data_IF_006077808722
#
_entry.id   IF_006077808722
#
_cell.length_a   1.000
_cell.length_b   1.000
_cell.length_c   1.000
_cell.angle_alpha   90.00
_cell.angle_beta   90.00
_cell.angle_gamma   90.00
#
_symmetry.space_group_name_H-M   'P 1'
#
loop_
_entity.id
_entity.type
_entity.pdbx_description
1 polymer ?
#
# COMPACT_ATOMS: atom_id res chain seq x y z
N UNK A 1 -9.78 36.76 9.15
CA UNK A 1 -10.71 35.24 9.80
C UNK A 1 -10.51 35.35 10.84
N UNK A 2 -11.89 34.89 11.39
CA UNK A 2 -12.23 34.73 13.09
C UNK A 2 -11.87 33.45 13.40
N UNK A 3 -11.06 33.68 14.75
CA UNK A 3 -10.36 32.68 15.83
C UNK A 3 -11.57 31.41 16.05
N UNK A 4 -12.62 31.14 15.60
CA UNK A 4 -13.46 30.23 15.39
C UNK A 4 -13.18 29.48 13.60
N UNK A 5 -13.02 29.66 13.18
CA UNK A 5 -12.72 28.77 12.05
C UNK A 5 -11.45 28.13 11.79
N UNK A 6 -10.42 28.66 12.54
CA UNK A 6 -9.32 28.51 12.50
C UNK A 6 -9.08 26.65 13.47
N UNK A 7 -9.16 27.09 14.39
CA UNK A 7 -10.04 26.05 15.69
C UNK A 7 -10.74 24.82 15.10
N UNK A 8 -11.86 25.04 14.46
CA UNK A 8 -13.01 24.28 13.19
C UNK A 8 -12.10 23.49 12.57
N UNK A 9 -11.08 23.93 11.72
CA UNK A 9 -10.25 23.13 11.13
C UNK A 9 -9.46 22.11 11.40
N UNK A 10 -8.53 22.77 12.77
CA UNK A 10 -7.47 22.12 14.14
C UNK A 10 -8.36 20.65 13.81
N UNK A 11 -9.37 21.22 14.82
CA UNK A 11 -10.27 19.76 15.28
C UNK A 11 -10.57 18.94 13.96
N UNK A 12 -10.86 19.31 12.89
CA UNK A 12 -11.20 18.54 11.63
C UNK A 12 -9.80 17.64 11.24
N UNK A 13 -8.53 18.59 11.09
CA UNK A 13 -7.59 17.73 10.76
C UNK A 13 -6.99 16.58 12.09
N UNK A 14 -7.10 16.80 13.40
CA UNK A 14 -6.96 16.29 14.76
C UNK A 14 -7.65 14.88 14.52
N UNK A 15 -9.39 14.78 14.00
CA UNK A 15 -10.38 13.71 14.32
C UNK A 15 -9.81 12.92 12.43
N UNK A 16 -9.50 13.20 11.21
CA UNK A 16 -9.16 12.61 10.37
C UNK A 16 -7.72 12.19 10.54
N UNK A 17 -6.57 12.67 11.34
CA UNK A 17 -5.53 11.74 11.90
C UNK A 17 -5.29 10.47 12.82
N UNK A 18 -6.86 10.77 14.06
CA UNK A 18 -6.66 9.99 14.40
C UNK A 18 -7.64 8.77 14.24
N UNK A 19 -8.45 8.90 12.91
CA UNK A 19 -9.18 7.84 12.65
C UNK A 19 -8.24 6.96 11.57
N UNK A 20 -7.24 7.65 10.48
CA UNK A 20 -6.21 7.64 9.50
C UNK A 20 -5.10 6.37 10.80
N UNK A 21 -4.85 6.83 11.96
CA UNK A 21 -4.05 6.05 12.81
C UNK A 21 -4.66 5.13 13.12
N UNK A 22 -5.88 4.89 13.70
CA UNK A 22 -7.00 3.52 14.00
C UNK A 22 -7.09 2.09 12.97
N UNK A 23 -7.62 3.19 11.47
CA UNK A 23 -7.67 2.23 10.01
C UNK A 23 -5.75 1.63 9.77
N UNK A 24 -5.08 2.53 10.33
CA UNK A 24 -3.59 1.58 9.74
C UNK A 24 -3.16 0.96 10.80
N UNK A 25 -3.78 0.90 12.03
CA UNK A 25 -3.54 0.25 12.88
C UNK A 25 -4.21 -1.53 12.52
N UNK A 26 -5.48 -1.66 12.39
CA UNK A 26 -6.29 -2.80 11.55
C UNK A 26 -6.04 -2.96 10.44
N UNK A 27 -5.51 -2.39 9.42
CA UNK A 27 -4.62 -2.79 8.12
C UNK A 27 -3.49 -3.32 8.48
N UNK A 28 -2.90 -2.89 9.14
CA UNK A 28 -1.79 -3.78 9.95
C UNK A 28 -1.60 -4.74 9.75
N UNK A 29 -2.30 -5.16 11.03
CA UNK A 29 -2.80 -6.22 11.51
C UNK A 29 -3.32 -7.61 10.39
N UNK A 30 -4.63 -6.59 9.63
CA UNK A 30 -5.17 -7.80 8.77
C UNK A 30 -4.05 -8.08 7.42
N UNK A 31 -3.12 -7.19 6.72
CA UNK A 31 -2.05 -7.74 5.94
C UNK A 31 -1.08 -8.39 6.61
N UNK A 32 -0.37 -8.58 7.91
CA UNK A 32 0.45 -8.94 8.66
C UNK A 32 -0.35 -10.74 8.68
N UNK A 33 -1.52 -10.40 8.58
CA UNK A 33 -2.27 -12.19 8.91
C UNK A 33 -1.98 -12.67 7.93
N UNK A 34 -2.22 -12.04 6.68
CA UNK A 34 -2.62 -12.32 5.11
C UNK A 34 -1.46 -12.84 4.97
N UNK A 35 -0.14 -12.09 4.99
CA UNK A 35 1.04 -12.37 4.54
C UNK A 35 1.99 -13.61 5.25
N UNK A 36 1.23 -13.76 6.67
CA UNK A 36 1.65 -14.94 6.36
C UNK A 36 0.74 -16.36 6.37
N UNK A 37 -0.18 -15.84 6.54
CA UNK A 37 -0.95 -17.17 5.68
C UNK A 37 -0.51 -17.33 4.26
N UNK A 38 -0.41 -16.64 3.21
CA UNK A 38 0.45 -16.55 2.03
C UNK A 38 1.89 -17.25 2.06
N UNK A 39 2.50 -16.98 3.30
CA UNK A 39 4.11 -17.65 3.12
C UNK A 39 3.79 -18.85 3.81
N UNK A 40 2.72 -19.40 4.53
CA UNK A 40 2.15 -20.81 4.95
C UNK A 40 1.71 -21.30 3.25
N UNK A 41 0.94 -21.24 2.79
CA UNK A 41 0.64 -21.55 1.50
C UNK A 41 1.54 -21.72 1.06
N UNK A 42 2.43 -20.74 0.30
CA UNK A 42 3.57 -21.19 -0.71
C UNK A 42 4.85 -21.99 0.01
N UNK A 43 4.89 -22.12 1.20
CA UNK A 43 5.81 -22.97 1.89
C UNK A 43 4.88 -24.46 1.52
N UNK A 44 3.93 -24.57 1.94
CA UNK A 44 3.16 -26.19 1.79
C UNK A 44 3.22 -26.33 0.41
N UNK A 45 3.36 -26.15 -1.04
CA UNK A 45 3.32 -26.06 -2.32
C UNK A 45 4.39 -25.97 -2.61
N UNK A 46 5.83 -25.17 -1.70
CA UNK A 46 7.46 -25.72 -1.99
C UNK A 46 8.13 -26.46 -1.71
N UNK A 47 7.13 -27.37 -0.36
CA UNK A 47 7.18 -28.94 -0.11
C UNK A 47 6.77 -29.79 -0.30
N UNK A 48 5.23 -29.92 -1.29
CA UNK A 48 4.93 -31.18 -1.72
C UNK A 48 4.05 -31.39 -0.74
N UNK A 49 4.63 -32.92 -1.17
CA UNK A 49 4.05 -34.24 -0.22
C UNK A 49 4.35 -34.49 1.45
N UNK A 50 5.89 -33.56 1.17
CA UNK A 50 6.09 -33.92 2.69
C UNK A 50 6.20 -32.23 3.75
N UNK A 51 5.02 -31.66 3.07
CA UNK A 51 4.50 -30.24 3.70
C UNK A 51 3.54 -31.48 4.81
N UNK A 52 3.10 -32.45 4.53
CA UNK A 52 2.07 -33.06 5.66
C UNK A 52 3.48 -33.54 7.30
N UNK A 53 2.71 -32.94 8.13
CA UNK A 53 3.22 -33.02 9.36
C UNK A 53 3.71 -31.90 9.85
N UNK A 54 4.37 -30.82 8.91
CA UNK A 54 5.31 -30.04 9.28
C UNK A 54 4.73 -28.51 9.72
N UNK A 55 5.43 -28.22 10.60
CA UNK A 55 4.39 -26.66 11.48
C UNK A 55 4.79 -26.01 10.66
N UNK A 56 3.28 -25.07 10.96
CA UNK A 56 3.07 -23.38 9.84
C UNK A 56 4.44 -22.54 9.91
N UNK A 57 4.96 -22.77 11.04
CA UNK A 57 6.46 -22.07 11.14
C UNK A 57 6.92 -22.42 10.26
N UNK A 58 7.03 -23.45 9.84
CA UNK A 58 8.23 -23.92 8.96
C UNK A 58 7.92 -24.00 7.81
N UNK A 59 6.54 -24.31 7.40
CA UNK A 59 6.35 -24.04 5.90
C UNK A 59 5.99 -22.51 5.59
N UNK A 60 5.94 -21.34 6.74
CA UNK A 60 5.63 -20.00 6.79
C UNK A 60 7.37 -19.47 6.31
N UNK A 61 8.27 -20.29 6.94
CA UNK A 61 9.70 -19.82 6.59
C UNK A 61 10.23 -19.75 5.27
N UNK A 62 9.87 -21.63 4.64
CA UNK A 62 10.11 -22.07 3.40
C UNK A 62 9.51 -20.89 2.34
N UNK A 63 7.94 -20.53 2.80
CA UNK A 63 7.22 -19.36 1.75
C UNK A 63 8.35 -18.55 1.41
N UNK A 64 8.17 -17.65 2.62
CA UNK A 64 9.14 -16.45 2.78
C UNK A 64 10.61 -16.34 1.94
N UNK A 65 11.32 -17.32 1.98
CA UNK A 65 12.69 -17.97 1.26
C UNK A 65 12.31 -18.10 -0.21
N UNK A 66 10.99 -18.58 -0.96
CA UNK A 66 10.33 -18.51 -2.30
C UNK A 66 10.03 -17.34 -2.76
N UNK A 67 9.03 -17.05 -1.57
CA UNK A 67 8.74 -15.02 -2.54
C UNK A 67 9.45 -14.22 -2.42
N UNK A 68 10.90 -14.69 -1.33
CA UNK A 68 12.22 -13.23 -1.82
C UNK A 68 13.10 -13.42 -3.02
N UNK A 69 13.21 -15.27 -3.17
CA UNK A 69 13.76 -15.46 -4.31
C UNK A 69 12.84 -14.81 -5.92
N UNK A 70 11.56 -15.17 -5.86
CA UNK A 70 10.61 -14.62 -7.17
C UNK A 70 10.60 -13.00 -6.78
N UNK A 71 10.72 -12.82 -6.01
CA UNK A 71 10.70 -10.87 -5.51
C UNK A 71 12.10 -10.87 -6.29
N UNK A 72 13.24 -11.28 -6.24
CA UNK A 72 14.47 -10.87 -6.33
C UNK A 72 14.80 -11.48 -8.17
N UNK A 73 14.00 -12.61 -8.59
CA UNK A 73 13.95 -12.87 -10.19
C UNK A 73 13.44 -11.69 -10.91
N UNK A 74 12.03 -11.08 -10.41
CA UNK A 74 11.13 -10.47 -10.95
C UNK A 74 11.90 -9.14 -10.87
N UNK A 75 12.38 -8.46 -10.22
CA UNK A 75 12.77 -7.21 -9.50
C UNK A 75 13.24 -6.28 -11.02
N UNK A 76 14.42 -6.68 -12.12
CA UNK A 76 14.45 -6.54 -12.97
C UNK A 76 13.11 -5.83 -13.80
N UNK A 77 12.75 -6.96 -14.78
CA UNK A 77 11.09 -6.70 -14.93
C UNK A 77 10.31 -5.38 -14.36
N UNK A 78 10.11 -5.74 -13.22
CA UNK A 78 9.08 -5.08 -12.60
C UNK A 78 9.26 -3.70 -12.61
N UNK A 79 10.56 -3.46 -12.23
CA UNK A 79 11.48 -1.89 -12.13
C UNK A 79 11.30 -1.68 -13.56
N UNK A 80 11.72 -2.06 -14.16
CA UNK A 80 11.17 -1.54 -15.92
C UNK A 80 10.14 -1.33 -15.69
N UNK A 81 8.60 -2.23 -15.67
CA UNK A 81 7.07 -1.80 -16.16
C UNK A 81 7.15 -0.28 -15.07
N UNK A 82 7.71 -0.45 -13.96
CA UNK A 82 7.06 0.73 -12.94
C UNK A 82 7.66 1.89 -13.80
N UNK A 83 8.88 2.04 -14.69
CA UNK A 83 9.45 3.38 -14.73
C UNK A 83 8.51 3.92 -16.09
N UNK A 84 8.29 2.40 -17.14
CA UNK A 84 7.43 2.80 -18.23
C UNK A 84 6.01 3.50 -17.54
N UNK A 85 5.50 2.89 -17.01
CA UNK A 85 4.13 3.54 -15.90
C UNK A 85 4.45 4.85 -15.96
N UNK A 86 5.78 5.45 -15.30
CA UNK A 86 6.07 6.57 -14.97
C UNK A 86 6.02 7.87 -15.70
N UNK A 87 6.81 7.14 -16.84
CA UNK A 87 7.07 7.89 -18.17
C UNK A 87 5.25 8.50 -18.72
N UNK A 88 4.66 7.27 -18.69
CA UNK A 88 3.54 7.30 -19.67
C UNK A 88 2.88 8.16 -18.45
N UNK A 89 2.84 8.58 -17.27
CA UNK A 89 1.66 9.14 -16.37
C UNK A 89 2.46 10.65 -15.98
N UNK A 90 4.25 10.25 -16.72
CA UNK A 90 4.35 11.71 -17.23
C UNK A 90 4.05 12.67 -18.26
N UNK A 91 4.09 11.71 -19.28
CA UNK A 91 3.50 12.56 -20.87
C UNK A 91 1.70 12.43 -20.25
N UNK A 92 1.08 12.36 -19.56
CA UNK A 92 0.06 12.86 -19.03
C UNK A 92 -0.47 14.13 -18.61
N UNK A 93 0.86 14.21 -17.45
CA UNK A 93 0.47 15.27 -16.58
C UNK A 93 1.43 16.18 -16.98
N UNK A 94 2.46 16.26 -18.08
CA UNK A 94 2.73 17.81 -18.92
C UNK A 94 1.69 17.66 -20.06
N UNK A 95 1.05 17.12 -20.90
CA UNK A 95 -0.16 17.25 -21.95
C UNK A 95 1.23 17.64 -23.23
N UNK A 96 0.71 18.92 -23.73
CA UNK A 96 0.85 19.41 -24.93
C UNK A 96 2.58 19.31 -24.84
N UNK A 97 3.36 19.81 -23.61
CA UNK A 97 4.97 19.53 -23.69
C UNK A 97 5.27 18.54 -23.09
N UNK A 98 4.64 17.50 -23.49
CA UNK A 98 5.27 16.00 -23.64
C UNK A 98 6.22 16.06 -24.69
N UNK A 99 6.08 16.10 -25.48
CA UNK A 99 6.85 15.47 -26.87
C UNK A 99 8.31 16.58 -26.69
N UNK A 100 8.38 17.71 -26.37
CA UNK A 100 9.45 18.29 -26.21
C UNK A 100 9.90 17.98 -24.90
N UNK A 101 9.54 16.91 -23.87
CA UNK A 101 10.10 17.11 -22.54
C UNK A 101 10.98 15.58 -22.90
N UNK A 102 12.01 15.43 -22.22
CA UNK A 102 13.05 14.39 -22.21
C UNK A 102 12.31 13.53 -21.18
N UNK A 103 12.60 12.26 -21.56
CA UNK A 103 11.96 10.97 -20.75
C UNK A 103 12.08 10.66 -19.72
N UNK A 104 13.40 11.23 -18.64
CA UNK A 104 13.83 10.90 -17.48
C UNK A 104 12.55 11.99 -16.65
N UNK A 105 12.38 13.21 -17.58
CA UNK A 105 11.67 14.46 -16.88
C UNK A 105 10.44 13.74 -17.33
N UNK A 106 9.91 13.43 -17.64
CA UNK A 106 8.59 12.46 -18.06
C UNK A 106 8.09 11.59 -16.65
N UNK A 107 9.10 10.43 -16.60
CA UNK A 107 9.59 9.35 -15.48
C UNK A 107 9.77 10.05 -14.19
N UNK A 108 10.20 11.10 -14.17
CA UNK A 108 10.51 12.03 -12.66
C UNK A 108 9.06 12.75 -12.21
N UNK A 109 8.58 13.32 -13.28
CA UNK A 109 7.05 13.66 -12.77
C UNK A 109 5.94 12.86 -12.89
N UNK A 110 5.98 12.11 -13.37
CA UNK A 110 5.00 10.72 -13.28
C UNK A 110 5.30 9.71 -11.94
N UNK A 111 6.49 9.82 -11.44
CA UNK A 111 6.64 8.90 -10.56
C UNK A 111 6.53 10.03 -9.12
N UNK A 112 6.33 11.25 -9.19
CA UNK A 112 6.20 12.29 -8.36
C UNK A 112 4.31 12.30 -8.73
N UNK A 113 3.88 12.49 -8.99
CA UNK A 113 2.29 12.41 -9.54
C UNK A 113 1.98 10.80 -9.09
N UNK A 114 2.35 9.98 -9.63
CA UNK A 114 1.95 8.25 -8.82
C UNK A 114 1.95 8.21 -7.29
N UNK A 115 2.92 8.76 -6.73
CA UNK A 115 3.29 8.55 -5.38
C UNK A 115 2.65 9.64 -4.89
N UNK A 116 2.15 10.68 -5.19
CA UNK A 116 0.93 11.55 -4.56
C UNK A 116 -0.49 11.00 -4.40
N UNK A 117 -0.73 10.69 -5.66
CA UNK A 117 -1.63 9.85 -5.63
C UNK A 117 -1.81 8.59 -4.86
N UNK A 118 -1.08 7.71 -4.98
CA UNK A 118 -0.98 6.34 -4.11
C UNK A 118 -1.24 6.68 -2.65
N UNK A 119 -0.19 8.14 -2.18
CA UNK A 119 -0.34 8.55 -0.85
C UNK A 119 -1.64 8.22 -0.17
N UNK A 120 -2.49 9.54 -1.16
CA UNK A 120 -3.70 10.28 -1.07
C UNK A 120 -4.53 9.35 -1.01
N UNK A 121 -4.43 8.50 -1.69
CA UNK A 121 -5.62 6.57 -1.65
C UNK A 121 -5.31 6.17 -0.57
N UNK A 122 -4.11 5.77 -0.18
CA UNK A 122 -3.62 5.18 0.86
C UNK A 122 -4.19 5.76 2.09
N UNK A 123 -4.08 7.40 2.72
CA UNK A 123 -4.23 7.74 3.66
C UNK A 123 -6.13 8.50 3.51
N UNK A 124 -6.47 8.19 2.84
CA UNK A 124 -8.16 8.23 2.18
C UNK A 124 -8.76 6.73 2.86
N UNK A 125 -8.24 5.71 2.36
CA UNK A 125 -8.42 4.55 2.53
C UNK A 125 -8.07 3.86 4.36
N UNK A 126 -7.21 4.67 4.95
CA UNK A 126 -7.35 4.46 6.08
C UNK A 126 -8.20 5.49 7.33
N UNK A 127 -8.36 6.56 6.66
CA UNK A 127 -9.53 7.38 7.44
C UNK A 127 -10.65 6.19 7.17
N UNK A 128 -11.58 6.06 6.03
CA UNK A 128 -12.41 5.38 5.82
C UNK A 128 -12.83 3.93 7.01
N UNK A 129 -11.21 3.33 6.61
CA UNK A 129 -11.39 2.13 7.32
C UNK A 129 -11.47 2.26 8.99
N UNK A 130 -10.57 3.75 9.34
CA UNK A 130 -11.17 4.19 11.12
C UNK A 130 -12.77 4.40 11.30
N UNK A 131 -13.41 4.77 10.43
CA UNK A 131 -14.91 5.43 10.07
C UNK A 131 -15.69 4.50 10.86
N UNK A 132 -15.35 3.36 10.02
CA UNK A 132 -16.12 1.63 9.99
C UNK A 132 -15.64 1.13 11.46
N UNK A 133 -14.74 1.38 12.21
CA UNK A 133 -14.62 0.49 13.64
C UNK A 133 -15.11 1.90 14.44
N UNK A 134 -14.98 3.24 13.92
CA UNK A 134 -15.90 3.87 15.45
C UNK A 134 -17.34 3.73 15.19
N UNK A 135 -17.82 4.12 13.84
CA UNK A 135 -19.24 3.24 13.63
C UNK A 135 -20.03 1.83 14.59
N UNK A 136 -19.06 0.88 14.25
CA UNK A 136 -19.48 -0.52 14.97
C UNK A 136 -19.03 -0.05 16.37
N UNK A 137 -18.77 0.28 17.36
CA UNK A 137 -18.19 0.89 18.40
C UNK A 137 -19.60 1.45 19.27
N UNK A 138 -20.58 2.23 18.39
CA UNK A 138 -21.36 2.70 18.64
C UNK A 138 -22.78 1.74 18.47
N UNK A 139 -22.82 0.58 18.02
CA UNK A 139 -23.73 -0.21 18.23
C UNK A 139 -24.02 -1.50 18.85
N UNK A 140 -22.69 -1.39 19.49
CA UNK A 140 -22.32 -2.53 20.69
C UNK A 140 -22.74 -1.98 21.74
N UNK A 141 -23.52 -0.50 22.39
CA UNK A 141 -23.64 0.22 23.42
C UNK A 141 -25.01 0.28 23.69
#
# INVERSE_FOLDING_TARGET
MSDSTFLNRARQWGDKLYLAGLGAYSKAGENTEALYARWVETGGDAYGEEAEGKSRLLLAGRGLVEDTRTLLSEAPRKRHALYEECVETGKQVRGEDAEDSNEFILAGAGAVASVRERGRRLFDGWVSAGEQLSAGKQQDA
#
